data_IF_864388531901
#
_entry.id   IF_864388531901
#
_cell.length_a   1.000
_cell.length_b   1.000
_cell.length_c   1.000
_cell.angle_alpha   90.00
_cell.angle_beta   90.00
_cell.angle_gamma   90.00
#
_symmetry.space_group_name_H-M   'P 1'
#
loop_
_entity.id
_entity.type
_entity.pdbx_description
1 polymer ?
#
# COMPACT_ATOMS: atom_id res chain seq x y z
N UNK A 1 -5.06 20.49 -41.21
CA UNK A 1 -6.03 20.66 -40.47
C UNK A 1 -5.48 20.07 -39.51
N UNK A 2 -5.71 20.72 -38.37
CA UNK A 2 -5.78 20.63 -36.91
C UNK A 2 -6.53 21.21 -35.81
N UNK A 3 -6.50 20.22 -34.94
CA UNK A 3 -7.18 20.67 -33.31
C UNK A 3 -8.64 20.76 -33.32
N UNK A 4 -9.16 19.56 -32.54
CA UNK A 4 -9.70 19.95 -31.43
C UNK A 4 -11.00 21.23 -31.14
N UNK A 5 -12.02 20.52 -30.46
CA UNK A 5 -13.03 21.35 -30.01
C UNK A 5 -13.83 19.93 -28.96
N UNK A 6 -14.11 20.15 -27.94
CA UNK A 6 -15.27 19.55 -26.88
C UNK A 6 -15.18 19.14 -25.31
N UNK A 7 -15.07 20.16 -25.07
CA UNK A 7 -15.35 20.16 -23.05
C UNK A 7 -16.90 20.05 -22.89
N UNK A 8 -16.84 18.74 -22.60
CA UNK A 8 -18.38 18.47 -21.84
C UNK A 8 -18.36 18.60 -19.87
N UNK A 9 -18.93 19.06 -19.04
CA UNK A 9 -18.90 19.09 -17.77
C UNK A 9 -20.40 18.10 -17.67
N UNK A 10 -19.78 17.55 -16.33
CA UNK A 10 -21.15 17.19 -15.10
C UNK A 10 -20.87 17.21 -13.97
N UNK A 11 -21.71 17.36 -13.25
CA UNK A 11 -21.49 17.65 -11.83
C UNK A 11 -22.27 17.42 -10.72
N UNK A 12 -21.98 17.71 -9.36
CA UNK A 12 -23.01 16.95 -8.53
C UNK A 12 -22.53 15.45 -7.70
N UNK A 13 -22.59 15.78 -6.31
CA UNK A 13 -23.11 15.33 -5.19
C UNK A 13 -22.19 15.44 -3.78
N UNK A 14 -22.92 16.40 -2.64
CA UNK A 14 -22.49 17.02 -1.27
C UNK A 14 -22.74 15.53 -0.20
N UNK A 15 -22.63 15.47 1.01
CA UNK A 15 -22.25 15.26 2.40
C UNK A 15 -21.40 14.05 2.86
N UNK A 16 -21.05 13.82 3.76
CA UNK A 16 -21.29 14.92 5.38
C UNK A 16 -20.28 14.30 6.41
N UNK A 17 -19.82 15.00 6.91
CA UNK A 17 -19.30 14.77 8.09
C UNK A 17 -18.53 16.06 8.58
N UNK A 18 -18.43 16.11 10.19
CA UNK A 18 -18.28 17.39 10.80
C UNK A 18 -17.44 18.49 11.32
N UNK A 19 -17.37 19.45 11.51
CA UNK A 19 -16.17 20.22 11.95
C UNK A 19 -16.39 20.43 13.32
N UNK A 20 -15.43 20.11 13.96
CA UNK A 20 -14.94 20.65 15.38
C UNK A 20 -14.90 22.54 15.59
N UNK A 21 -15.25 23.12 16.68
CA UNK A 21 -15.90 24.12 17.37
C UNK A 21 -15.13 24.95 17.35
N UNK A 22 -16.06 26.17 17.26
CA UNK A 22 -15.30 27.45 16.90
C UNK A 22 -14.71 28.17 18.57
N UNK A 23 -13.55 28.87 18.99
CA UNK A 23 -13.41 29.70 20.53
C UNK A 23 -13.91 31.62 19.76
N UNK A 24 -14.53 31.89 20.78
CA UNK A 24 -15.75 32.97 20.79
C UNK A 24 -14.85 34.24 21.45
N UNK A 25 -14.81 35.29 20.71
CA UNK A 25 -15.34 36.46 21.78
C UNK A 25 -14.58 37.73 22.23
N UNK A 26 -14.64 38.61 21.47
CA UNK A 26 -13.60 39.61 22.12
C UNK A 26 -14.38 40.67 21.92
N UNK A 27 -15.89 41.05 22.27
CA UNK A 27 -16.46 42.49 22.41
C UNK A 27 -16.42 43.82 23.19
N UNK A 28 -15.90 44.56 22.58
CA UNK A 28 -16.17 46.19 23.16
C UNK A 28 -17.07 46.92 22.78
N UNK A 29 -17.80 47.42 23.54
CA UNK A 29 -18.70 48.51 22.80
C UNK A 29 -18.54 49.62 23.61
N UNK A 30 -19.13 50.56 23.15
CA UNK A 30 -19.41 51.92 23.64
C UNK A 30 -18.73 53.38 23.25
N UNK A 31 -19.39 53.80 22.51
CA UNK A 31 -19.97 55.79 23.03
C UNK A 31 -20.59 56.38 22.52
N UNK A 32 -22.15 56.30 22.68
CA UNK A 32 -23.02 57.26 22.05
C UNK A 32 -22.98 58.79 22.96
N UNK A 33 -22.49 60.19 22.05
CA UNK A 33 -23.27 61.32 23.03
C UNK A 33 -23.51 62.02 21.81
N UNK A 34 -24.79 62.76 22.11
CA UNK A 34 -25.70 63.98 22.23
C UNK A 34 -25.56 64.58 21.20
N UNK A 35 -26.48 65.37 21.16
CA UNK A 35 -27.30 66.78 20.98
C UNK A 35 -27.06 67.24 19.19
N UNK A 36 -28.49 67.44 18.70
CA UNK A 36 -28.67 68.70 17.70
C UNK A 36 -29.12 68.55 16.18
N UNK A 37 -30.71 68.80 16.35
CA UNK A 37 -30.89 68.72 14.66
C UNK A 37 -30.12 70.40 14.29
N UNK A 38 -29.85 70.86 13.40
CA UNK A 38 -29.53 71.56 12.45
C UNK A 38 -30.05 70.94 10.63
N UNK A 39 -30.95 71.22 10.45
CA UNK A 39 -31.34 71.08 8.51
C UNK A 39 -30.69 72.74 7.97
N UNK A 40 -29.48 72.41 7.59
CA UNK A 40 -29.84 73.23 6.08
C UNK A 40 -28.78 72.46 4.88
N UNK A 41 -29.51 72.98 3.87
CA UNK A 41 -28.96 73.21 2.61
C UNK A 41 -28.19 71.75 1.38
N UNK A 42 -29.27 71.64 0.43
CA UNK A 42 -28.99 71.42 -0.71
C UNK A 42 -27.50 70.71 -1.45
N UNK A 43 -26.36 71.51 -0.47
CA UNK A 43 -24.99 71.54 -1.10
C UNK A 43 -24.10 70.35 -0.16
N UNK A 44 -24.47 69.69 0.40
CA UNK A 44 -23.30 68.46 0.26
C UNK A 44 -22.85 67.66 -0.77
N UNK A 45 -21.42 67.78 -1.65
CA UNK A 45 -21.53 67.64 -2.89
C UNK A 45 -21.46 65.97 -2.69
N UNK A 46 -21.77 65.55 -3.62
CA UNK A 46 -21.63 64.05 -4.46
C UNK A 46 -20.25 63.80 -3.53
N UNK A 47 -19.64 62.71 -3.08
CA UNK A 47 -18.44 62.23 -2.33
C UNK A 47 -17.70 61.59 -3.56
N UNK A 48 -16.99 62.32 -4.43
CA UNK A 48 -16.33 61.00 -5.38
C UNK A 48 -16.31 60.13 -5.61
N UNK A 49 -16.88 59.36 -6.67
CA UNK A 49 -16.81 57.66 -6.41
C UNK A 49 -15.91 57.37 -5.90
N UNK A 50 -15.78 56.56 -4.47
CA UNK A 50 -15.29 55.87 -3.89
C UNK A 50 -14.75 54.58 -5.19
N UNK A 51 -13.98 54.64 -5.22
CA UNK A 51 -13.22 53.28 -6.06
C UNK A 51 -13.88 52.08 -5.16
N UNK A 52 -14.68 50.78 -5.31
CA UNK A 52 -14.92 49.83 -4.53
C UNK A 52 -13.45 49.39 -4.49
N UNK A 53 -12.85 49.02 -3.84
CA UNK A 53 -11.53 48.45 -3.96
C UNK A 53 -11.72 46.73 -3.14
N UNK A 54 -12.43 46.44 -4.56
CA UNK A 54 -13.26 45.00 -4.08
C UNK A 54 -11.38 44.04 -4.10
N UNK A 55 -11.31 43.97 -2.85
CA UNK A 55 -10.41 43.09 -2.13
C UNK A 55 -10.47 41.35 -2.69
N UNK A 56 -9.52 41.44 -3.47
CA UNK A 56 -9.17 39.89 -4.06
C UNK A 56 -9.20 38.92 -3.12
N UNK A 57 -10.10 38.16 -2.77
CA UNK A 57 -10.18 37.34 -1.83
C UNK A 57 -9.02 35.80 -2.59
N UNK A 58 -7.25 35.88 -2.21
CA UNK A 58 -7.03 35.39 -2.45
C UNK A 58 -7.21 33.79 -2.78
N UNK A 59 -7.11 33.38 -3.95
CA UNK A 59 -7.22 32.14 -4.03
C UNK A 59 -6.84 31.05 -3.15
N UNK A 60 -7.66 30.02 -2.19
CA UNK A 60 -7.30 28.59 -1.63
C UNK A 60 -6.03 28.10 -1.99
N UNK A 61 -4.67 27.84 -1.64
CA UNK A 61 -3.95 27.29 -2.14
C UNK A 61 -3.95 26.38 -2.71
N UNK A 62 -3.67 25.66 -3.90
CA UNK A 62 -3.99 24.21 -4.94
C UNK A 62 -3.60 23.16 -3.72
N UNK A 63 -4.67 22.35 -3.85
CA UNK A 63 -4.55 21.20 -2.78
C UNK A 63 -2.86 20.53 -3.28
N UNK A 64 -2.13 19.36 -2.13
CA UNK A 64 -1.04 18.61 -2.39
C UNK A 64 -1.35 18.01 -3.58
N UNK A 65 -0.51 17.47 -4.14
CA UNK A 65 -0.35 16.70 -5.17
C UNK A 65 -1.09 15.33 -3.95
N UNK A 66 -1.74 14.32 -5.17
CA UNK A 66 -2.50 13.29 -4.71
C UNK A 66 -1.29 12.14 -4.33
N UNK A 67 -0.18 12.23 -5.35
CA UNK A 67 1.02 11.86 -4.64
C UNK A 67 1.86 12.53 -3.79
N UNK A 68 2.25 12.25 -2.55
CA UNK A 68 3.13 12.56 -2.06
C UNK A 68 4.37 11.59 -2.43
N UNK A 69 5.33 12.71 -2.46
CA UNK A 69 6.57 12.44 -3.08
C UNK A 69 7.50 11.69 -1.75
N UNK A 70 7.12 10.64 -1.31
CA UNK A 70 7.76 9.84 -0.47
C UNK A 70 9.24 9.09 -1.02
N UNK A 71 10.07 10.43 -0.30
CA UNK A 71 11.59 10.01 -0.64
C UNK A 71 12.10 9.23 0.67
N UNK A 72 12.42 7.80 0.72
CA UNK A 72 13.12 7.22 1.42
C UNK A 72 14.16 7.90 2.16
N UNK A 73 13.84 7.85 3.49
CA UNK A 73 15.38 8.88 4.05
C UNK A 73 16.54 7.60 4.34
N UNK A 74 17.48 8.03 4.92
CA UNK A 74 18.92 7.48 4.84
C UNK A 74 18.24 6.33 6.09
N UNK A 75 17.57 7.33 6.90
CA UNK A 75 17.07 5.84 8.02
C UNK A 75 16.78 5.01 7.73
N UNK A 76 15.26 5.08 6.75
CA UNK A 76 14.58 4.59 6.09
C UNK A 76 14.90 3.11 5.69
N UNK A 77 16.26 3.41 5.09
CA UNK A 77 16.85 1.96 4.46
C UNK A 77 17.77 1.14 5.19
N UNK A 78 17.68 1.86 6.59
CA UNK A 78 18.59 1.01 7.20
C UNK A 78 17.64 0.23 7.53
N UNK A 79 16.23 0.66 8.38
CA UNK A 79 15.69 0.06 9.11
C UNK A 79 14.90 -1.01 8.06
N UNK A 80 14.76 -0.64 6.91
CA UNK A 80 14.51 -1.50 6.02
C UNK A 80 15.04 -2.85 5.46
N UNK A 81 16.44 -2.51 5.50
CA UNK A 81 17.53 -3.60 5.59
C UNK A 81 17.34 -4.68 6.88
N UNK A 82 17.57 -3.76 8.07
CA UNK A 82 17.36 -4.77 9.19
C UNK A 82 15.96 -5.11 9.47
N UNK A 83 14.76 -5.08 9.06
CA UNK A 83 13.97 -5.82 8.64
C UNK A 83 14.05 -6.88 7.67
N UNK A 84 14.96 -6.74 6.81
CA UNK A 84 14.89 -7.72 5.42
C UNK A 84 15.90 -8.87 6.31
N UNK A 85 16.82 -8.40 6.81
CA UNK A 85 18.25 -9.50 7.31
C UNK A 85 17.01 -10.29 8.62
N UNK A 86 16.37 -9.28 9.55
CA UNK A 86 15.81 -9.74 10.46
C UNK A 86 14.69 -11.45 9.79
N UNK A 87 14.01 -11.01 8.88
CA UNK A 87 12.54 -11.77 8.55
C UNK A 87 13.68 -12.85 7.69
N UNK A 88 14.93 -12.53 6.82
CA UNK A 88 15.65 -13.74 6.48
C UNK A 88 16.33 -15.17 7.96
N UNK A 89 16.73 -14.35 8.73
CA UNK A 89 17.20 -14.62 9.84
C UNK A 89 15.52 -15.42 10.45
N UNK A 90 15.01 -15.20 10.79
CA UNK A 90 13.63 -15.77 11.17
C UNK A 90 12.92 -16.67 10.28
N UNK A 91 12.91 -16.65 9.47
CA UNK A 91 12.06 -17.01 8.36
C UNK A 91 13.12 -18.45 7.44
N UNK A 92 14.13 -18.26 7.53
CA UNK A 92 15.23 -19.35 7.34
C UNK A 92 16.08 -20.55 8.86
N UNK A 93 15.80 -19.94 9.90
CA UNK A 93 15.83 -20.25 10.83
C UNK A 93 15.24 -22.09 11.17
N UNK A 94 16.56 -22.90 11.58
CA UNK A 94 15.72 -24.40 11.39
C UNK A 94 15.01 -24.91 10.28
N UNK A 95 15.36 -24.52 9.50
CA UNK A 95 14.56 -25.04 8.33
C UNK A 95 14.89 -26.74 7.49
N UNK A 96 15.63 -27.39 8.33
CA UNK A 96 16.02 -28.75 7.98
C UNK A 96 15.13 -29.67 9.21
N UNK A 97 14.20 -28.17 10.20
CA UNK A 97 13.40 -29.35 11.44
C UNK A 97 11.91 -29.03 10.89
N UNK A 98 11.27 -29.82 11.02
CA UNK A 98 10.92 -31.24 11.16
C UNK A 98 11.52 -32.01 9.75
N UNK A 99 12.60 -32.54 10.17
CA UNK A 99 13.12 -33.77 8.68
C UNK A 99 12.16 -34.64 8.68
N UNK A 100 10.60 -34.74 8.68
CA UNK A 100 9.71 -35.33 8.22
C UNK A 100 8.48 -34.37 7.24
N UNK A 101 7.95 -35.18 6.30
CA UNK A 101 6.88 -34.53 5.49
C UNK A 101 5.58 -33.52 6.16
N UNK A 102 5.52 -32.48 6.18
CA UNK A 102 4.69 -31.83 7.05
C UNK A 102 3.21 -31.91 6.04
N UNK A 103 2.36 -30.58 6.45
CA UNK A 103 0.77 -30.93 6.01
C UNK A 103 0.83 -30.12 4.65
N UNK A 104 1.72 -29.25 4.05
CA UNK A 104 1.42 -29.13 2.42
C UNK A 104 2.15 -29.38 1.70
N UNK A 105 2.82 -30.26 2.34
CA UNK A 105 4.38 -31.06 1.28
C UNK A 105 3.44 -32.33 0.71
N UNK A 106 3.15 -33.13 1.73
CA UNK A 106 2.34 -34.50 0.74
C UNK A 106 1.83 -33.80 -0.33
N UNK A 107 1.11 -32.61 -0.42
CA UNK A 107 0.55 -32.15 -1.91
C UNK A 107 1.31 -31.22 -3.07
N UNK A 108 2.05 -30.49 -2.34
CA UNK A 108 3.11 -29.84 -3.25
C UNK A 108 4.54 -30.78 -3.38
N UNK A 109 4.91 -31.68 -2.58
CA UNK A 109 5.64 -32.60 -3.43
C UNK A 109 5.57 -33.24 -4.05
N UNK A 110 4.11 -34.61 -4.12
CA UNK A 110 3.58 -34.70 -5.12
C UNK A 110 3.69 -34.67 -6.37
N UNK A 111 2.95 -32.97 -6.60
CA UNK A 111 2.75 -31.99 -7.70
C UNK A 111 4.36 -31.88 -8.43
N UNK A 112 5.17 -31.87 -7.05
CA UNK A 112 6.11 -31.13 -8.07
C UNK A 112 7.06 -32.67 -8.73
N UNK A 113 7.35 -34.04 -8.22
CA UNK A 113 7.31 -35.11 -8.52
C UNK A 113 6.24 -35.53 -10.33
N UNK A 114 5.16 -35.40 -10.02
CA UNK A 114 4.44 -35.29 -11.00
C UNK A 114 4.91 -33.89 -12.35
N UNK A 115 5.06 -32.80 -11.82
CA UNK A 115 6.01 -32.28 -13.51
C UNK A 115 6.90 -32.51 -13.61
N UNK A 116 8.36 -33.21 -12.78
CA UNK A 116 9.65 -33.34 -12.86
C UNK A 116 9.05 -34.70 -13.80
N UNK A 117 8.62 -35.63 -13.62
CA UNK A 117 8.10 -36.94 -14.28
C UNK A 117 7.28 -36.45 -15.64
N UNK A 118 6.75 -35.14 -15.83
CA UNK A 118 5.87 -34.98 -17.02
C UNK A 118 4.66 -36.04 -17.02
N UNK A 119 4.22 -36.55 -16.03
CA UNK A 119 3.10 -37.13 -15.90
C UNK A 119 1.36 -36.23 -15.58
N UNK A 120 0.45 -36.56 -16.48
CA UNK A 120 -0.45 -36.03 -16.13
C UNK A 120 -1.22 -35.75 -15.39
N UNK A 121 -1.84 -34.72 -14.60
CA UNK A 121 -2.93 -34.97 -13.52
C UNK A 121 -3.37 -33.57 -13.34
N UNK A 122 -4.43 -34.22 -12.47
CA UNK A 122 -5.86 -32.82 -12.36
C UNK A 122 -5.44 -31.92 -10.93
N UNK A 123 -5.78 -30.94 -11.07
CA UNK A 123 -5.53 -30.09 -9.79
C UNK A 123 -6.56 -28.68 -10.41
N UNK A 124 -6.75 -28.18 -8.76
CA UNK A 124 -8.29 -26.60 -9.14
C UNK A 124 -7.04 -25.54 -9.27
N UNK A 125 -6.00 -25.71 -8.20
CA UNK A 125 -5.27 -24.18 -8.39
C UNK A 125 -4.33 -23.78 -9.81
N UNK A 126 -4.35 -22.52 -9.53
CA UNK A 126 -3.53 -21.91 -11.36
C UNK A 126 -1.83 -22.75 -10.36
N UNK A 127 -1.50 -23.30 -11.57
CA UNK A 127 -0.14 -23.56 -12.10
C UNK A 127 1.08 -23.12 -11.53
N UNK A 128 0.80 -22.05 -11.49
CA UNK A 128 2.53 -20.98 -10.85
C UNK A 128 3.23 -22.00 -9.97
N UNK A 129 2.19 -21.48 -8.46
CA UNK A 129 3.41 -21.69 -8.07
C UNK A 129 3.78 -23.12 -7.55
N UNK A 130 3.24 -24.13 -8.11
CA UNK A 130 3.38 -25.89 -8.04
C UNK A 130 4.56 -26.04 -8.95
N UNK A 131 4.87 -25.00 -10.21
CA UNK A 131 5.89 -24.90 -11.03
C UNK A 131 6.92 -24.70 -10.30
N UNK A 132 6.95 -23.25 -9.80
CA UNK A 132 8.22 -22.72 -9.48
C UNK A 132 8.56 -23.77 -8.07
N UNK A 133 7.65 -24.55 -7.33
CA UNK A 133 8.64 -25.44 -6.27
C UNK A 133 8.84 -26.62 -7.19
N UNK A 134 8.23 -27.14 -8.11
CA UNK A 134 8.87 -28.14 -8.93
C UNK A 134 10.47 -27.90 -9.26
N UNK A 135 10.43 -26.59 -9.92
CA UNK A 135 11.54 -26.07 -10.36
C UNK A 135 13.02 -25.78 -9.41
N UNK A 136 12.33 -25.09 -7.83
CA UNK A 136 13.26 -25.16 -7.03
C UNK A 136 13.92 -26.98 -6.50
N UNK A 137 12.71 -27.73 -6.52
CA UNK A 137 12.86 -28.93 -6.29
C UNK A 137 14.23 -29.31 -7.46
N UNK A 138 13.61 -29.01 -8.43
CA UNK A 138 14.90 -29.61 -9.64
C UNK A 138 16.66 -28.70 -9.46
N UNK A 139 16.68 -27.98 -8.77
CA UNK A 139 17.53 -26.81 -8.56
C UNK A 139 18.30 -27.39 -7.45
N UNK A 140 17.54 -28.20 -6.38
CA UNK A 140 17.82 -28.56 -4.97
C UNK A 140 18.37 -30.23 -5.32
N UNK A 141 18.26 -30.41 -6.10
CA UNK A 141 18.56 -31.98 -6.97
C UNK A 141 17.61 -33.23 -6.90
N UNK A 142 16.16 -32.71 -6.35
CA UNK A 142 14.83 -33.44 -6.66
C UNK A 142 14.89 -33.98 -7.88
N UNK A 143 14.77 -35.42 -7.71
CA UNK A 143 14.78 -35.88 -9.09
C UNK A 143 13.29 -36.86 -9.62
N UNK A 144 12.42 -36.48 -8.44
CA UNK A 144 10.62 -36.52 -8.71
C UNK A 144 10.57 -37.95 -8.65
N UNK A 145 11.52 -38.87 -7.29
CA UNK A 145 10.86 -40.29 -7.59
C UNK A 145 10.35 -40.69 -6.00
N UNK A 146 9.84 -39.65 -5.38
CA UNK A 146 9.68 -39.92 -3.89
C UNK A 146 8.57 -39.50 -3.86
N UNK A 147 7.99 -40.31 -3.00
CA UNK A 147 5.95 -40.50 -2.73
C UNK A 147 5.48 -39.85 -1.63
N UNK A 148 5.16 -38.53 -1.87
CA UNK A 148 5.11 -38.16 -0.71
C UNK A 148 3.32 -38.47 -0.09
N UNK A 149 3.46 -39.63 -0.09
CA UNK A 149 2.24 -40.28 0.13
C UNK A 149 1.22 -40.25 1.18
N UNK A 150 1.98 -39.77 2.23
CA UNK A 150 1.62 -39.61 4.20
C UNK A 150 2.29 -38.40 4.28
N UNK A 151 1.99 -37.65 5.79
CA UNK A 151 2.13 -36.76 6.41
C UNK A 151 3.36 -37.61 7.20
N UNK A 152 4.46 -37.47 8.14
CA UNK A 152 5.01 -38.04 8.78
C UNK A 152 6.51 -38.92 8.18
N UNK A 153 6.44 -39.39 7.31
CA UNK A 153 7.64 -39.96 6.33
C UNK A 153 8.78 -39.19 6.53
N UNK A 154 9.70 -40.20 6.55
CA UNK A 154 11.07 -39.61 6.91
C UNK A 154 12.13 -39.19 5.66
N UNK A 155 12.33 -37.87 5.33
CA UNK A 155 13.22 -37.68 4.49
C UNK A 155 14.35 -38.19 4.36
N UNK A 156 15.23 -38.21 5.62
CA UNK A 156 16.73 -39.09 5.87
C UNK A 156 16.84 -40.09 5.18
N UNK A 157 15.68 -40.86 5.32
CA UNK A 157 15.63 -42.06 4.78
C UNK A 157 15.31 -42.35 3.47
N UNK A 158 15.16 -41.85 2.59
CA UNK A 158 14.85 -41.10 1.00
C UNK A 158 16.12 -40.39 0.21
N UNK A 159 16.83 -39.68 0.98
CA UNK A 159 17.78 -38.86 0.88
C UNK A 159 16.58 -37.62 -0.16
N UNK A 160 15.91 -37.20 0.26
CA UNK A 160 14.96 -36.14 -0.47
C UNK A 160 16.14 -34.51 0.08
N UNK A 161 16.09 -33.83 -1.01
CA UNK A 161 16.90 -32.38 -0.78
C UNK A 161 15.55 -31.52 -0.07
N UNK A 162 14.89 -31.95 0.56
CA UNK A 162 13.62 -31.80 1.08
C UNK A 162 14.19 -29.58 1.87
N UNK A 163 15.59 -29.54 2.03
CA UNK A 163 15.77 -27.99 3.50
C UNK A 163 15.96 -26.84 1.86
N UNK A 164 16.85 -27.55 0.63
CA UNK A 164 16.64 -26.51 -1.00
C UNK A 164 14.94 -26.52 -1.37
N UNK A 165 13.75 -27.40 -0.87
CA UNK A 165 13.15 -27.13 -1.76
C UNK A 165 12.13 -26.28 -1.05
N UNK A 166 12.15 -26.19 0.73
CA UNK A 166 11.78 -25.03 1.70
C UNK A 166 12.11 -24.01 1.95
N UNK A 167 13.21 -23.78 0.85
CA UNK A 167 14.00 -22.30 0.97
C UNK A 167 13.62 -21.26 0.35
N UNK A 168 12.62 -22.29 -0.87
CA UNK A 168 11.63 -21.62 -2.23
C UNK A 168 10.58 -20.42 -1.24
N UNK A 169 9.88 -21.35 -0.34
CA UNK A 169 8.82 -20.41 0.65
C UNK A 169 9.20 -19.73 1.65
N UNK A 170 10.40 -19.93 2.08
CA UNK A 170 11.42 -19.25 3.20
C UNK A 170 11.78 -17.91 2.55
N UNK A 171 12.06 -18.14 1.33
CA UNK A 171 12.95 -16.37 0.16
C UNK A 171 11.60 -15.85 0.29
N UNK A 172 10.53 -16.37 -0.68
CA UNK A 172 9.70 -15.53 -1.22
C UNK A 172 9.08 -14.93 0.14
N UNK A 173 8.34 -15.87 1.12
CA UNK A 173 8.10 -15.17 2.63
C UNK A 173 8.57 -14.13 2.93
N UNK A 174 10.09 -13.92 3.14
CA UNK A 174 10.60 -12.93 3.21
C UNK A 174 10.92 -11.86 2.63
N UNK A 175 10.77 -11.96 1.14
CA UNK A 175 10.47 -10.71 0.47
C UNK A 175 9.32 -9.94 0.70
N UNK A 176 8.29 -10.77 1.27
CA UNK A 176 6.86 -9.78 1.98
C UNK A 176 7.40 -8.44 2.39
N UNK A 177 8.62 -8.64 3.28
CA UNK A 177 8.79 -7.75 4.39
C UNK A 177 9.24 -6.21 3.49
N UNK A 178 10.35 -6.17 2.73
CA UNK A 178 10.38 -4.90 1.82
C UNK A 178 9.38 -5.04 1.09
N UNK A 179 8.43 -5.72 0.49
CA UNK A 179 7.34 -5.07 -0.42
C UNK A 179 6.37 -4.40 0.53
N UNK A 180 6.24 -4.94 1.38
CA UNK A 180 4.78 -4.06 2.45
C UNK A 180 5.61 -2.77 3.06
N UNK A 181 6.89 -2.67 3.44
CA UNK A 181 7.77 -1.36 4.35
C UNK A 181 7.22 -0.08 3.50
#
# INVERSE_FOLDING_TARGET
MTVAMGRAAAAAAAATGPRPKGHSMGARAGAMADGGKRLPSDDDGVPGGGSVVIREHAAPPAPAPFVAEWRAGGGDWAVLAALCVLALVVRCWRLHEPANVVFDEVHFGKFAGRYLNGTYFFDLHPPLAKLMFAAAGRVAGYDGVFDFGAIGLDYAAAGVPYVGMRLLPAVLGALTVPLAF
#
